data_IF_962611465633
#
_entry.id   IF_962611465633
#
_cell.length_a   1.000
_cell.length_b   1.000
_cell.length_c   1.000
_cell.angle_alpha   90.00
_cell.angle_beta   90.00
_cell.angle_gamma   90.00
#
_symmetry.space_group_name_H-M   'P 1'
#
loop_
_entity.id
_entity.type
_entity.pdbx_description
1 polymer ?
#
# COMPACT_ATOMS: atom_id res chain seq x y z
N UNK A 1 -4.87 -13.91 -5.27
CA UNK A 1 -3.79 -12.83 -5.16
C UNK A 1 -4.13 -11.64 -4.18
N UNK A 2 -3.58 -10.61 -3.70
CA UNK A 2 -4.40 -10.00 -2.57
C UNK A 2 -4.99 -8.55 -3.27
N UNK A 3 -5.16 -8.90 -4.64
CA UNK A 3 -5.89 -7.19 -5.29
C UNK A 3 -4.89 -6.53 -5.40
N UNK A 4 -4.02 -6.08 -4.70
CA UNK A 4 -2.99 -4.98 -5.04
C UNK A 4 -1.94 -5.12 -6.14
N UNK A 5 -1.91 -3.73 -6.79
CA UNK A 5 -1.05 -3.41 -7.90
C UNK A 5 0.32 -3.46 -7.75
N UNK A 6 1.31 -3.59 -8.76
CA UNK A 6 2.73 -3.45 -8.46
C UNK A 6 3.13 -2.27 -7.42
N UNK A 7 2.68 -1.24 -7.59
CA UNK A 7 2.90 -0.20 -6.78
C UNK A 7 3.00 0.28 -5.99
N UNK A 8 1.42 -0.36 -5.39
CA UNK A 8 0.89 -0.61 -4.26
C UNK A 8 2.04 -1.62 -3.13
N UNK A 9 2.51 -2.97 -3.92
CA UNK A 9 2.96 -3.57 -3.11
C UNK A 9 4.42 -2.75 -2.98
N UNK A 10 5.04 -1.96 -3.62
CA UNK A 10 5.94 -1.39 -3.63
C UNK A 10 6.19 -0.20 -2.25
N UNK A 11 5.26 0.07 -2.39
CA UNK A 11 5.16 1.18 -1.21
C UNK A 11 4.38 0.68 0.14
N UNK A 12 3.95 -0.47 0.09
CA UNK A 12 4.21 -1.37 1.17
C UNK A 12 5.60 -1.67 1.62
N UNK A 13 6.05 -2.25 1.05
CA UNK A 13 7.53 -2.03 0.94
C UNK A 13 8.62 -1.28 1.46
N UNK A 14 8.19 0.15 0.73
CA UNK A 14 9.00 1.47 1.49
C UNK A 14 8.47 1.42 2.90
N UNK A 15 7.35 1.05 3.69
CA UNK A 15 7.18 1.05 5.00
C UNK A 15 7.05 -0.03 5.89
N UNK A 16 7.79 -1.20 5.28
CA UNK A 16 8.40 -2.57 6.43
C UNK A 16 6.89 -2.78 6.75
N UNK A 17 5.82 -3.03 5.38
CA UNK A 17 4.90 -3.38 5.65
C UNK A 17 4.56 -4.43 4.83
N UNK A 18 4.34 -5.96 4.96
CA UNK A 18 4.34 -7.34 4.33
C UNK A 18 3.45 -8.25 4.58
N UNK A 19 2.02 -8.36 3.43
CA UNK A 19 1.18 -8.73 3.52
C UNK A 19 1.70 -10.57 3.63
N UNK A 20 1.22 -11.27 4.48
CA UNK A 20 1.61 -12.80 5.03
C UNK A 20 0.56 -13.69 4.39
N UNK A 21 -0.75 -13.66 4.59
CA UNK A 21 -1.55 -14.10 4.44
C UNK A 21 -3.04 -13.70 4.38
N UNK A 22 -4.11 -14.50 3.59
CA UNK A 22 -5.18 -13.92 3.81
C UNK A 22 -6.12 -14.93 4.59
N UNK A 23 -6.89 -14.78 4.91
CA UNK A 23 -8.07 -15.28 6.06
C UNK A 23 -9.70 -14.79 6.18
N UNK A 24 -10.32 -15.52 4.86
CA UNK A 24 -11.70 -15.02 5.00
C UNK A 24 -11.60 -13.28 4.51
N UNK A 25 -12.60 -12.47 5.30
CA UNK A 25 -12.61 -10.88 5.37
C UNK A 25 -11.34 -10.47 5.69
N UNK A 26 -10.04 -10.88 6.70
CA UNK A 26 -9.21 -10.73 7.21
C UNK A 26 -8.12 -10.57 6.39
N UNK A 27 -6.86 -10.10 6.28
CA UNK A 27 -5.27 -9.86 6.17
C UNK A 27 -4.53 -9.43 7.29
N UNK A 28 -3.22 -10.54 7.14
CA UNK A 28 -2.49 -10.52 8.10
C UNK A 28 -1.51 -10.06 7.53
N UNK A 29 -0.98 -9.44 7.94
CA UNK A 29 0.77 -8.21 7.59
C UNK A 29 1.49 -8.60 8.74
N UNK A 30 2.83 -8.16 8.40
CA UNK A 30 3.88 -8.06 9.16
C UNK A 30 4.15 -6.30 9.27
N UNK A 31 4.33 -5.50 10.25
CA UNK A 31 4.46 -3.86 9.71
C UNK A 31 5.60 -4.38 11.41
N UNK A 32 6.71 -3.45 10.81
CA UNK A 32 7.85 -3.06 12.32
C UNK A 32 7.98 -4.50 12.85
N UNK A 33 8.27 -5.12 12.28
CA UNK A 33 8.57 -7.00 13.30
C UNK A 33 7.16 -7.56 14.06
N UNK A 34 6.00 -6.67 14.02
CA UNK A 34 5.01 -7.11 14.53
C UNK A 34 3.57 -7.76 13.64
N UNK A 35 3.13 -9.15 13.70
CA UNK A 35 2.09 -9.31 12.88
C UNK A 35 0.52 -8.27 13.33
N UNK A 36 0.02 -7.85 12.40
CA UNK A 36 -1.28 -7.03 12.83
C UNK A 36 -2.34 -7.67 11.76
N UNK A 37 -3.43 -8.33 11.82
CA UNK A 37 -4.62 -8.14 11.46
C UNK A 37 -5.60 -6.70 10.84
N UNK A 38 -5.58 -6.85 9.47
CA UNK A 38 -5.98 -5.96 9.21
C UNK A 38 -7.51 -6.14 8.01
N UNK A 39 -8.16 -5.39 7.56
CA UNK A 39 -9.39 -5.60 6.63
C UNK A 39 -8.03 -5.67 5.42
N UNK A 40 -8.64 -6.20 4.18
CA UNK A 40 -8.34 -5.64 2.76
C UNK A 40 -8.52 -4.49 2.58
N UNK A 41 -9.53 -3.77 3.01
CA UNK A 41 -10.04 -2.16 2.70
C UNK A 41 -8.81 -1.38 3.37
N UNK A 42 -8.08 -1.64 4.79
CA UNK A 42 -7.09 -1.31 5.51
C UNK A 42 -6.04 -1.27 4.62
N UNK A 43 -5.43 -2.21 4.10
CA UNK A 43 -4.52 -2.67 3.38
C UNK A 43 -4.33 -1.58 2.03
N UNK A 44 -5.59 -1.16 1.61
CA UNK A 44 -5.48 -0.85 0.19
C UNK A 44 -4.86 0.91 0.89
N UNK A 45 -5.72 1.20 2.05
CA UNK A 45 -5.23 2.40 2.56
C UNK A 45 -3.37 2.60 2.87
N UNK A 46 -3.34 1.78 3.85
CA UNK A 46 -1.79 1.54 3.74
C UNK A 46 -1.18 1.90 2.47
N UNK A 47 -1.14 1.23 1.75
CA UNK A 47 -0.42 1.04 0.31
C UNK A 47 -1.09 2.65 -0.39
N UNK A 48 -1.95 3.86 -0.06
CA UNK A 48 -2.30 4.76 -0.46
C UNK A 48 -0.98 5.47 -0.61
N UNK A 49 -0.96 6.52 -1.90
CA UNK A 49 0.20 7.49 -2.52
C UNK A 49 0.54 8.43 -1.11
N UNK A 50 1.61 8.69 -0.50
CA UNK A 50 1.69 9.79 -0.07
C UNK A 50 1.49 11.16 -0.74
N UNK A 51 1.48 12.01 0.51
CA UNK A 51 1.07 13.50 -0.75
C UNK A 51 2.06 14.30 -1.45
N UNK A 52 3.39 13.53 -1.03
CA UNK A 52 4.79 13.75 -2.09
C UNK A 52 4.32 13.14 -3.21
N UNK A 53 3.88 11.65 -3.72
CA UNK A 53 3.70 11.18 -4.49
C UNK A 53 2.68 11.69 -5.44
N UNK A 54 1.69 12.27 -4.89
CA UNK A 54 0.35 12.59 -5.34
C UNK A 54 0.90 13.90 -5.81
N UNK A 55 1.64 14.93 -5.67
CA UNK A 55 2.33 16.32 -6.16
C UNK A 55 3.04 16.01 -7.27
N UNK A 56 3.76 14.98 -6.74
CA UNK A 56 5.10 14.88 -8.46
C UNK A 56 4.17 14.26 -9.25
N UNK A 57 3.44 13.72 -9.09
CA UNK A 57 2.05 13.20 -10.24
C UNK A 57 1.41 14.34 -10.68
N UNK A 58 1.19 15.44 -9.93
CA UNK A 58 0.47 16.36 -10.72
C UNK A 58 1.80 17.33 -11.46
N UNK A 59 2.83 17.76 -11.01
CA UNK A 59 3.30 18.39 -11.43
C UNK A 59 4.29 17.29 -13.22
N UNK A 60 4.04 16.48 -13.21
CA UNK A 60 4.57 16.00 -14.00
C UNK A 60 3.60 15.57 -15.19
N UNK A 61 2.29 15.52 -15.13
CA UNK A 61 1.31 16.04 -15.88
C UNK A 61 0.40 17.78 -16.03
N UNK A 62 1.35 18.19 -15.42
CA UNK A 62 1.66 19.98 -15.84
C UNK A 62 2.26 20.55 -16.60
N UNK A 63 3.53 19.24 -16.85
CA UNK A 63 4.62 19.74 -17.75
C UNK A 63 4.12 18.93 -19.07
N UNK A 64 3.28 18.70 -19.30
CA UNK A 64 2.72 17.88 -20.83
C UNK A 64 1.65 18.78 -21.40
N UNK A 65 1.76 20.25 -21.22
CA UNK A 65 1.09 21.01 -21.93
C UNK A 65 2.00 21.68 -22.97
#
# INVERSE_FOLDING_TARGET
MLGLTSREMERLKQRDIHPVCVEGSDCLIRMHGRLVRCTPHDLHRLAAPSLRERMRGQINRRSSA
#
